data_IF_528596568930
#
_entry.id   IF_528596568930
#
_cell.length_a   1.000
_cell.length_b   1.000
_cell.length_c   1.000
_cell.angle_alpha   90.00
_cell.angle_beta   90.00
_cell.angle_gamma   90.00
#
_symmetry.space_group_name_H-M   'P 1'
#
loop_
_entity.id
_entity.type
_entity.pdbx_description
1 polymer ?
#
# COMPACT_ATOMS: atom_id res chain seq x y z
N UNK A 1 14.24 -12.52 -25.15
CA UNK A 1 13.42 -12.10 -26.03
C UNK A 1 12.03 -12.95 -25.18
N UNK A 2 11.42 -12.57 -24.30
CA UNK A 2 10.11 -12.89 -23.79
C UNK A 2 9.07 -11.78 -23.80
N UNK A 3 8.71 -11.85 -24.67
CA UNK A 3 6.65 -11.40 -24.47
C UNK A 3 6.74 -9.88 -24.22
N UNK A 4 6.82 -8.88 -24.60
CA UNK A 4 6.13 -7.75 -24.65
C UNK A 4 4.38 -7.55 -25.15
N UNK A 5 4.63 -8.84 -25.26
CA UNK A 5 2.53 -9.06 -25.82
C UNK A 5 2.09 -9.54 -24.45
N UNK A 6 2.33 -9.91 -23.45
CA UNK A 6 1.85 -10.04 -22.56
C UNK A 6 1.17 -8.90 -21.59
N UNK A 7 2.26 -8.00 -21.92
CA UNK A 7 2.46 -6.68 -20.23
C UNK A 7 1.32 -5.74 -21.51
N UNK A 8 1.15 -5.42 -22.58
CA UNK A 8 0.39 -4.99 -23.55
C UNK A 8 -1.20 -5.14 -23.41
N UNK A 9 -1.86 -6.74 -23.29
CA UNK A 9 -2.93 -7.08 -23.04
C UNK A 9 -3.80 -6.62 -21.48
N UNK A 10 -2.60 -6.79 -20.47
CA UNK A 10 -2.85 -6.46 -19.12
C UNK A 10 -3.22 -5.08 -19.28
N UNK A 11 -2.38 -4.20 -19.72
CA UNK A 11 -2.41 -2.56 -19.87
C UNK A 11 -3.91 -2.02 -20.83
N UNK A 12 -4.58 -2.63 -21.24
CA UNK A 12 -5.16 -2.59 -22.68
C UNK A 12 -6.62 -2.67 -21.99
N UNK A 13 -6.69 -3.55 -21.05
CA UNK A 13 -8.04 -4.13 -20.12
C UNK A 13 -8.13 -2.69 -19.05
N UNK A 14 -7.17 -2.27 -18.51
CA UNK A 14 -7.46 -1.44 -17.64
C UNK A 14 -7.37 0.26 -17.83
N UNK A 15 -7.42 0.49 -19.39
CA UNK A 15 -8.04 1.50 -20.53
C UNK A 15 -9.18 1.46 -20.63
N UNK A 16 -10.09 0.35 -20.13
CA UNK A 16 -11.43 0.07 -20.76
C UNK A 16 -12.60 0.96 -19.33
N UNK A 17 -12.03 1.53 -18.14
CA UNK A 17 -13.20 1.76 -17.33
C UNK A 17 -13.77 3.16 -17.14
N UNK A 18 -15.36 3.19 -17.12
CA UNK A 18 -15.44 4.40 -17.30
C UNK A 18 -15.51 4.78 -15.73
N UNK A 19 -15.24 6.24 -16.02
CA UNK A 19 -15.45 7.23 -14.58
C UNK A 19 -16.39 7.37 -14.09
N UNK A 20 -16.09 6.71 -12.48
CA UNK A 20 -17.72 7.36 -11.99
C UNK A 20 -17.74 8.55 -11.57
N UNK A 21 -18.91 9.40 -11.98
CA UNK A 21 -19.81 10.83 -11.38
C UNK A 21 -19.69 11.19 -10.34
N UNK A 22 -19.21 12.00 -9.64
CA UNK A 22 -19.82 12.76 -8.30
C UNK A 22 -19.53 12.22 -6.93
N UNK A 23 -18.89 13.07 -6.06
CA UNK A 23 -19.08 13.15 -4.83
C UNK A 23 -19.12 11.93 -3.94
N UNK A 24 -18.63 10.64 -3.56
CA UNK A 24 -18.98 9.32 -2.80
C UNK A 24 -17.70 10.05 -1.86
N UNK A 25 -18.45 9.30 -0.49
CA UNK A 25 -17.47 9.57 0.11
C UNK A 25 -16.80 8.17 0.77
N UNK A 26 -15.65 7.79 -0.02
CA UNK A 26 -15.21 6.72 -0.21
C UNK A 26 -14.15 6.36 1.02
N UNK A 27 -14.93 5.13 1.48
CA UNK A 27 -13.60 4.86 2.79
C UNK A 27 -12.14 4.48 2.32
N UNK A 28 -12.09 5.07 3.66
CA UNK A 28 -9.95 5.42 3.31
C UNK A 28 -9.05 4.31 2.64
N UNK A 29 -9.70 3.36 2.94
CA UNK A 29 -9.44 1.63 2.34
C UNK A 29 -9.50 1.20 0.92
N UNK A 30 -10.48 2.21 -0.03
CA UNK A 30 -10.57 1.78 -1.01
C UNK A 30 -9.42 2.21 -1.94
N UNK A 31 -8.46 1.35 -2.76
CA UNK A 31 -7.46 2.23 -3.59
C UNK A 31 -7.61 2.10 -4.79
N UNK A 32 -7.27 3.41 -5.30
CA UNK A 32 -7.86 4.21 -6.14
C UNK A 32 -6.98 4.52 -7.37
N UNK A 33 -5.25 4.07 -6.78
CA UNK A 33 -4.50 4.76 -7.37
C UNK A 33 -3.79 4.03 -9.04
N UNK A 34 -4.63 3.89 -9.93
CA UNK A 34 -4.28 3.04 -11.19
C UNK A 34 -2.96 3.63 -11.33
N UNK A 35 -2.83 5.15 -11.22
CA UNK A 35 -0.94 5.58 -11.45
C UNK A 35 -0.32 5.15 -11.19
N UNK A 36 -0.24 4.19 -10.16
CA UNK A 36 0.98 3.66 -9.35
C UNK A 36 1.25 2.48 -10.09
N UNK A 37 -0.01 1.98 -10.58
CA UNK A 37 0.82 0.62 -11.45
C UNK A 37 1.72 1.54 -12.84
N UNK A 38 0.72 2.32 -13.76
CA UNK A 38 1.38 2.73 -14.72
C UNK A 38 2.68 3.50 -14.25
N UNK A 39 3.10 3.79 -13.09
CA UNK A 39 4.35 4.34 -12.89
C UNK A 39 5.30 3.34 -12.82
N UNK A 40 4.87 2.06 -12.74
CA UNK A 40 6.08 0.70 -12.50
C UNK A 40 7.07 0.38 -13.56
N UNK A 41 6.67 1.36 -14.88
CA UNK A 41 7.24 1.65 -15.97
C UNK A 41 9.04 1.67 -15.94
N UNK A 42 8.88 2.73 -14.73
CA UNK A 42 10.05 4.19 -14.86
C UNK A 42 10.61 3.73 -12.93
N UNK A 43 10.02 2.51 -12.61
CA UNK A 43 10.71 2.38 -10.77
C UNK A 43 11.81 1.83 -10.53
N UNK A 44 12.36 2.18 -9.80
CA UNK A 44 13.64 1.22 -9.24
C UNK A 44 13.33 -0.22 -8.98
N UNK A 45 14.38 -1.08 -9.18
CA UNK A 45 13.96 -2.21 -9.08
C UNK A 45 14.84 -2.57 -7.72
N UNK A 46 14.02 -3.06 -6.85
CA UNK A 46 14.70 -3.54 -5.57
C UNK A 46 14.83 -4.91 -5.70
N UNK A 47 15.79 -5.19 -5.61
CA UNK A 47 16.66 -6.57 -5.51
C UNK A 47 15.76 -7.60 -4.31
N UNK A 48 15.62 -8.81 -4.01
CA UNK A 48 15.20 -9.68 -3.33
C UNK A 48 15.51 -9.46 -2.25
N UNK A 49 17.09 -9.74 -1.95
CA UNK A 49 18.35 -9.51 -0.71
C UNK A 49 17.97 -7.83 -0.10
N UNK A 50 17.45 -7.48 -0.54
CA UNK A 50 17.14 -5.69 0.21
C UNK A 50 15.66 -6.15 1.00
N UNK A 51 14.62 -6.64 -0.07
CA UNK A 51 13.77 -6.99 -0.14
C UNK A 51 13.44 -7.35 1.24
N UNK A 52 14.60 -8.72 1.40
CA UNK A 52 14.31 -9.32 2.87
C UNK A 52 14.44 -9.23 3.89
N UNK A 53 15.85 -8.19 3.81
CA UNK A 53 16.30 -7.22 4.85
C UNK A 53 14.94 -6.06 4.65
N UNK A 54 14.25 -5.48 4.31
CA UNK A 54 13.35 -4.62 4.54
C UNK A 54 11.87 -5.09 5.21
N UNK A 55 11.39 -6.24 4.89
CA UNK A 55 10.79 -7.01 5.37
C UNK A 55 11.10 -7.49 7.40
N UNK A 56 12.17 -8.18 7.30
CA UNK A 56 12.81 -8.04 8.43
C UNK A 56 13.03 -7.47 9.27
N UNK A 57 13.45 -6.43 8.64
CA UNK A 57 13.73 -4.73 9.61
C UNK A 57 11.89 -4.34 10.12
N UNK A 58 10.66 -4.80 9.29
CA UNK A 58 9.52 -4.33 9.56
C UNK A 58 9.01 -5.13 10.89
N UNK A 59 9.23 -6.47 10.67
CA UNK A 59 8.88 -7.43 11.74
C UNK A 59 9.73 -7.55 12.90
N UNK A 60 10.81 -6.92 13.14
CA UNK A 60 11.60 -6.67 14.35
C UNK A 60 11.74 -5.26 14.91
N UNK A 61 11.07 -4.21 14.03
CA UNK A 61 10.08 -2.79 15.05
C UNK A 61 8.75 -2.58 14.95
N UNK A 62 8.12 -4.08 15.10
CA UNK A 62 6.57 -4.11 14.91
C UNK A 62 6.09 -3.30 14.19
N UNK A 63 6.43 -3.30 12.82
CA UNK A 63 6.10 -2.71 11.75
C UNK A 63 4.71 -3.75 10.64
N UNK A 64 4.19 -2.74 10.17
CA UNK A 64 3.09 -3.48 9.29
C UNK A 64 3.21 -3.41 7.69
N UNK A 65 2.81 -4.22 6.91
CA UNK A 65 2.78 -4.00 5.62
C UNK A 65 1.17 -3.97 4.95
N UNK A 66 0.74 -3.30 3.89
CA UNK A 66 0.03 -3.17 3.60
C UNK A 66 -0.32 -4.49 2.36
N UNK A 67 -1.79 -4.86 2.82
CA UNK A 67 -2.11 -5.96 1.24
C UNK A 67 -3.05 -5.09 0.26
N UNK A 68 -3.07 -5.51 -0.87
CA UNK A 68 -3.92 -4.82 -1.78
C UNK A 68 -4.12 -6.16 -2.24
N UNK A 69 -5.66 -6.34 -1.84
CA UNK A 69 -6.81 -7.28 -1.73
C UNK A 69 -7.97 -6.59 -3.04
N UNK A 70 -8.17 -7.75 -3.79
CA UNK A 70 -9.05 -7.13 -4.87
C UNK A 70 -10.25 -8.26 -4.54
N UNK A 71 -11.84 -7.48 -4.79
CA UNK A 71 -12.73 -8.34 -4.74
C UNK A 71 -13.40 -8.99 -6.09
N UNK A 72 -13.23 -10.58 -6.12
CA UNK A 72 -13.80 -11.20 -6.88
C UNK A 72 -15.61 -10.42 -8.14
N UNK A 73 -15.73 -9.72 -6.82
CA UNK A 73 -17.66 -9.41 -7.18
C UNK A 73 -17.38 -8.10 -7.69
N UNK A 74 -16.20 -7.09 -7.00
CA UNK A 74 -16.40 -5.42 -7.14
C UNK A 74 -15.02 -5.16 -7.78
N UNK A 75 -15.01 -4.31 -8.92
CA UNK A 75 -13.80 -3.60 -9.51
C UNK A 75 -13.18 -3.44 -8.45
N UNK A 76 -13.26 -2.95 -7.24
CA UNK A 76 -12.73 -1.96 -6.27
C UNK A 76 -11.68 -2.79 -5.01
N UNK A 77 -10.42 -2.08 -5.00
CA UNK A 77 -9.40 -3.31 -4.30
C UNK A 77 -9.40 -2.37 -2.65
N UNK A 78 -9.11 -3.29 -1.78
CA UNK A 78 -9.01 -2.55 -0.40
C UNK A 78 -7.66 -2.96 0.05
N UNK A 79 -7.50 -2.02 0.93
CA UNK A 79 -5.83 -1.78 1.71
C UNK A 79 -6.39 -2.62 3.04
N UNK A 80 -5.08 -3.68 3.05
CA UNK A 80 -5.22 -4.59 4.79
C UNK A 80 -3.95 -4.38 5.37
N UNK A 81 -3.96 -4.30 6.59
CA UNK A 81 -2.69 -3.83 7.32
C UNK A 81 -2.24 -5.32 7.86
N UNK A 82 -1.42 -5.88 7.49
CA UNK A 82 -1.08 -7.39 7.55
C UNK A 82 0.69 -6.95 8.35
N UNK A 83 0.75 -7.83 9.35
CA UNK A 83 2.12 -8.05 10.10
C UNK A 83 2.77 -9.24 9.31
N UNK A 84 3.96 -8.66 9.04
CA UNK A 84 5.04 -9.86 8.47
C UNK A 84 5.82 -10.55 9.47
N UNK A 85 5.86 -11.83 9.56
CA UNK A 85 6.94 -12.72 10.19
C UNK A 85 8.20 -12.70 9.85
N UNK A 86 9.17 -13.36 10.26
CA UNK A 86 10.65 -13.47 9.40
C UNK A 86 10.25 -14.06 8.43
N UNK A 87 11.27 -13.47 6.99
CA UNK A 87 11.33 -14.35 5.80
C UNK A 87 12.13 -15.12 5.88
N UNK A 88 12.06 -16.99 5.57
CA UNK A 88 12.05 -17.58 5.76
C UNK A 88 12.35 -18.76 4.58
N UNK A 89 13.74 -18.65 3.76
CA UNK A 89 13.62 -18.93 2.80
C UNK A 89 13.84 -17.47 1.46
N UNK A 90 12.36 -18.06 0.78
CA UNK A 90 11.85 -17.51 -0.14
C UNK A 90 10.40 -16.49 0.30
N UNK A 91 9.70 -17.42 0.95
CA UNK A 91 9.05 -17.15 1.71
C UNK A 91 8.32 -16.48 2.80
N UNK A 92 7.46 -15.59 2.44
CA UNK A 92 6.91 -14.22 3.52
C UNK A 92 5.21 -14.87 4.42
N UNK A 93 5.38 -15.05 5.32
CA UNK A 93 3.86 -15.40 5.74
C UNK A 93 3.39 -13.85 6.93
N UNK A 94 2.26 -13.72 6.73
CA UNK A 94 1.88 -12.16 7.36
C UNK A 94 0.59 -12.84 7.84
N UNK A 95 0.59 -12.20 9.10
CA UNK A 95 -1.22 -12.30 9.80
C UNK A 95 -1.63 -11.29 9.78
N UNK A 96 -3.00 -11.17 9.59
CA UNK A 96 -3.74 -10.10 9.14
C UNK A 96 -4.05 -9.20 10.38
N UNK A 97 -4.03 -8.06 10.18
CA UNK A 97 -4.11 -7.12 11.74
C UNK A 97 -5.62 -7.26 12.40
N UNK A 98 -5.84 -7.67 13.73
CA UNK A 98 -6.78 -7.96 14.55
C UNK A 98 -7.75 -7.02 14.28
N UNK A 99 -7.66 -5.95 13.91
CA UNK A 99 -9.20 -4.99 13.50
C UNK A 99 -9.69 -5.52 12.40
N UNK A 100 -9.10 -6.43 11.19
CA UNK A 100 -9.58 -7.43 10.69
C UNK A 100 -10.52 -8.64 10.70
N UNK A 101 -10.59 -9.03 12.60
CA UNK A 101 -10.90 -9.98 12.62
C UNK A 101 -12.57 -10.42 12.46
N UNK A 102 -13.01 -11.60 11.69
CA UNK A 102 -14.30 -11.86 11.31
C UNK A 102 -14.83 -11.52 9.72
N UNK A 103 -13.99 -10.97 9.14
CA UNK A 103 -14.18 -10.27 7.72
C UNK A 103 -12.89 -11.36 6.98
N UNK A 104 -13.87 -11.95 5.85
CA UNK A 104 -13.56 -13.16 5.30
C UNK A 104 -12.60 -12.39 3.95
N UNK A 105 -10.95 -12.25 4.38
CA UNK A 105 -10.24 -11.90 3.46
C UNK A 105 -10.03 -12.82 2.37
N UNK A 106 -9.74 -13.86 2.84
CA UNK A 106 -10.09 -15.40 1.83
C UNK A 106 -10.44 -15.23 0.30
N UNK A 107 -11.59 -14.61 0.17
CA UNK A 107 -12.68 -14.46 -0.58
C UNK A 107 -11.62 -13.60 -1.44
N UNK A 108 -11.04 -12.20 -1.35
CA UNK A 108 -10.40 -11.68 -1.97
C UNK A 108 -9.34 -12.21 -2.52
N UNK A 109 -8.63 -11.59 -3.65
CA UNK A 109 -7.23 -11.93 -4.92
C UNK A 109 -6.34 -11.03 -4.22
N UNK A 110 -5.24 -11.40 -3.37
CA UNK A 110 -4.09 -11.00 -3.32
C UNK A 110 -3.15 -10.18 -4.34
N UNK A 111 -3.21 -9.31 -4.76
CA UNK A 111 -2.61 -8.53 -5.80
C UNK A 111 -1.18 -8.25 -5.04
N UNK A 112 -0.78 -6.93 -4.69
CA UNK A 112 0.56 -6.38 -4.27
C UNK A 112 0.35 -6.72 -2.25
N UNK A 113 1.73 -6.28 -2.07
CA UNK A 113 2.25 -6.03 -1.02
C UNK A 113 2.88 -4.76 -0.88
N UNK A 114 2.60 -3.45 0.03
CA UNK A 114 3.02 -2.11 -0.24
C UNK A 114 3.49 -1.68 1.09
N UNK A 115 4.43 -0.92 0.78
CA UNK A 115 5.22 -0.65 2.16
C UNK A 115 5.77 0.68 2.01
N UNK A 116 5.49 1.28 2.83
CA UNK A 116 5.37 2.56 2.71
C UNK A 116 6.68 3.42 3.67
N UNK A 117 7.10 4.04 2.72
CA UNK A 117 8.29 4.68 3.80
C UNK A 117 7.84 6.28 3.71
N UNK A 118 8.48 7.20 4.36
CA UNK A 118 8.67 8.71 4.57
C UNK A 118 8.33 9.22 2.74
N UNK A 119 9.35 8.54 2.22
CA UNK A 119 9.58 9.21 0.92
C UNK A 119 9.08 8.36 -0.66
N UNK A 120 9.13 7.01 -0.41
CA UNK A 120 9.09 5.86 -1.38
C UNK A 120 7.74 5.19 -1.06
N UNK A 121 7.27 4.55 -1.84
CA UNK A 121 6.46 3.46 -1.82
C UNK A 121 7.40 2.09 -2.42
N UNK A 122 7.23 0.94 -1.65
CA UNK A 122 7.53 -0.13 -1.99
C UNK A 122 6.48 -1.25 -2.39
N UNK A 123 6.12 -1.56 -4.05
CA UNK A 123 5.29 -2.68 -4.19
C UNK A 123 5.97 -3.79 -4.65
N UNK A 124 5.07 -4.34 -4.23
CA UNK A 124 5.63 -6.28 -4.35
C UNK A 124 4.54 -7.22 -4.81
N UNK A 125 5.00 -7.71 -5.73
CA UNK A 125 4.08 -8.65 -6.65
C UNK A 125 3.63 -9.46 -5.71
N UNK A 126 2.72 -9.79 -5.19
CA UNK A 126 1.99 -11.29 -4.35
C UNK A 126 2.22 -12.33 -5.51
N UNK A 127 2.98 -13.31 -5.06
CA UNK A 127 2.99 -14.88 -5.64
C UNK A 127 2.31 -15.44 -4.22
N UNK A 128 0.77 -15.75 -4.29
CA UNK A 128 0.29 -16.34 -3.64
C UNK A 128 0.18 -17.96 -2.93
N UNK A 129 0.95 -18.08 -2.10
CA UNK A 129 0.66 -19.86 -1.78
C UNK A 129 -0.34 -20.16 -1.10
N UNK A 130 -0.51 -19.61 0.17
CA UNK A 130 -1.77 -19.65 1.05
C UNK A 130 -2.60 -17.99 1.90
N UNK A 131 -4.12 -18.35 1.79
CA UNK A 131 -4.44 -17.41 2.22
C UNK A 131 -5.39 -18.15 3.43
N UNK A 132 -5.92 -16.99 4.09
CA UNK A 132 -6.60 -17.87 4.89
C UNK A 132 -7.28 -16.29 6.08
N UNK A 133 -8.50 -16.74 6.96
CA UNK A 133 -8.77 -16.03 7.90
C UNK A 133 -7.74 -15.03 8.80
N UNK A 134 -6.75 -15.63 9.05
CA UNK A 134 -6.17 -15.03 10.04
C UNK A 134 -4.65 -14.65 9.60
N UNK A 135 -4.39 -14.81 8.42
CA UNK A 135 -3.36 -14.58 7.34
C UNK A 135 -2.95 -15.43 6.35
N UNK A 136 -1.56 -15.06 5.26
CA UNK A 136 -1.41 -15.42 3.86
C UNK A 136 -0.03 -15.71 4.30
N UNK A 137 0.58 -16.83 3.07
CA UNK A 137 1.88 -16.76 2.53
C UNK A 137 2.08 -16.52 1.46
N UNK A 138 2.88 -15.60 0.57
CA UNK A 138 3.39 -15.89 -0.30
C UNK A 138 4.61 -16.27 -0.77
N UNK A 139 5.07 -16.35 -2.13
CA UNK A 139 6.57 -16.69 -2.51
C UNK A 139 7.21 -15.04 -2.88
N UNK A 140 8.38 -14.11 -1.98
CA UNK A 140 8.75 -13.44 -2.43
C UNK A 140 9.28 -13.55 -3.56
N UNK A 141 9.26 -12.34 -4.45
CA UNK A 141 9.42 -11.95 -5.99
C UNK A 141 11.19 -11.60 -6.30
N UNK A 142 11.78 -12.30 -7.59
CA UNK A 142 12.97 -12.13 -7.53
C UNK A 142 13.43 -10.49 -7.56
N UNK A 143 11.98 -9.76 -7.95
CA UNK A 143 11.67 -8.12 -8.50
C UNK A 143 10.84 -7.43 -7.61
N UNK A 144 11.08 -6.64 -6.85
CA UNK A 144 9.83 -5.61 -6.43
C UNK A 144 10.57 -4.57 -6.60
N UNK A 145 9.63 -3.26 -6.75
CA UNK A 145 9.69 -1.89 -7.52
C UNK A 145 9.54 -0.80 -6.19
N UNK A 146 10.24 0.10 -6.43
CA UNK A 146 10.22 1.07 -5.77
C UNK A 146 9.97 2.44 -6.28
N UNK A 147 8.91 3.27 -6.07
CA UNK A 147 8.43 4.41 -6.44
C UNK A 147 8.99 5.47 -5.52
N UNK A 148 9.86 6.53 -5.51
CA UNK A 148 9.70 7.57 -5.19
C UNK A 148 9.16 8.53 -5.77
N UNK A 149 8.23 9.07 -4.84
CA UNK A 149 6.94 9.98 -5.65
C UNK A 149 7.41 11.62 -4.29
N UNK A 150 8.25 11.83 -3.43
CA UNK A 150 8.31 12.89 -3.20
C UNK A 150 9.32 13.28 -3.58
N UNK A 151 9.27 14.92 -4.17
CA UNK A 151 10.58 15.47 -4.21
C UNK A 151 10.93 16.23 -3.22
N UNK A 152 10.38 16.47 -2.00
CA UNK A 152 10.43 16.98 -1.04
C UNK A 152 10.76 15.79 0.49
N UNK A 153 11.30 16.14 1.59
CA UNK A 153 11.12 15.87 2.72
C UNK A 153 10.31 15.84 3.26
N UNK A 154 9.48 14.70 4.47
CA UNK A 154 8.75 15.53 5.40
C UNK A 154 9.65 15.06 6.73
N UNK A 155 9.60 16.42 7.48
CA UNK A 155 9.63 15.96 8.88
C UNK A 155 8.59 15.78 10.07
N UNK A 156 8.69 14.74 10.70
CA UNK A 156 7.54 14.01 11.12
C UNK A 156 7.62 15.21 12.91
N UNK A 157 6.40 15.23 13.51
CA UNK A 157 5.95 16.55 14.43
C UNK A 157 5.70 15.67 15.91
N UNK A 158 5.93 15.68 16.94
CA UNK A 158 5.63 15.33 18.42
C UNK A 158 4.86 16.64 18.93
N UNK A 159 3.71 16.19 19.51
CA UNK A 159 2.97 16.98 20.68
C UNK A 159 2.62 18.34 19.79
N UNK A 160 3.00 19.21 18.61
CA UNK A 160 2.56 19.96 17.88
C UNK A 160 1.15 19.72 18.03
N UNK A 161 0.46 21.53 18.50
CA UNK A 161 -1.21 21.27 18.25
C UNK A 161 -1.35 22.13 17.00
N UNK A 162 -2.12 22.25 16.23
CA UNK A 162 -2.25 23.00 15.10
C UNK A 162 -3.70 23.27 15.27
N UNK A 163 -3.64 24.07 14.41
CA UNK A 163 -5.28 24.97 14.21
C UNK A 163 -5.34 25.33 12.38
N UNK A 164 -5.75 24.82 12.16
CA UNK A 164 -6.63 25.02 10.44
C UNK A 164 -7.41 25.63 10.40
N UNK A 165 -7.33 26.71 9.69
CA UNK A 165 -8.61 27.79 9.78
C UNK A 165 -8.96 28.10 7.97
N UNK A 166 -9.73 27.66 7.07
CA UNK A 166 -9.89 27.39 5.62
C UNK A 166 -11.60 27.44 5.37
N UNK A 167 -11.61 28.74 4.49
CA UNK A 167 -12.85 28.73 4.13
C UNK A 167 -14.21 28.83 5.26
N UNK A 168 -13.66 29.73 6.33
CA UNK A 168 -14.80 29.56 7.75
C UNK A 168 -14.88 27.78 8.21
N UNK A 169 -13.92 26.55 7.80
CA UNK A 169 -14.33 25.51 8.59
C UNK A 169 -12.48 25.64 9.27
N UNK A 170 -13.38 25.56 10.84
CA UNK A 170 -12.07 25.46 12.35
C UNK A 170 -11.86 24.56 11.90
N UNK A 171 -10.73 23.12 12.09
CA UNK A 171 -10.43 22.17 12.97
C UNK A 171 -9.21 22.44 14.05
N UNK A 172 -8.97 22.07 14.87
CA UNK A 172 -8.00 21.58 15.83
C UNK A 172 -7.64 20.24 15.94
N UNK A 173 -5.94 19.90 16.02
CA UNK A 173 -5.53 18.77 15.84
C UNK A 173 -3.87 18.78 16.37
N UNK A 174 -3.41 17.22 15.96
CA UNK A 174 -2.03 17.69 16.11
C UNK A 174 -1.17 17.95 14.82
N UNK A 175 0.03 18.35 14.54
CA UNK A 175 0.27 18.24 13.57
C UNK A 175 1.44 16.97 13.19
N UNK A 176 1.08 16.06 12.24
CA UNK A 176 1.52 14.69 12.40
C UNK A 176 3.08 15.05 11.18
N UNK A 177 2.82 16.01 10.10
CA UNK A 177 4.69 15.85 9.70
C UNK A 177 4.22 17.15 8.44
N UNK A 178 5.23 17.81 8.39
CA UNK A 178 5.27 19.01 7.03
C UNK A 178 6.60 18.48 6.25
N UNK A 179 6.26 19.21 5.06
CA UNK A 179 7.41 19.63 3.89
C UNK A 179 7.39 21.24 3.08
N UNK A 180 8.01 21.76 2.85
CA UNK A 180 7.82 23.10 2.13
C UNK A 180 6.41 23.37 1.58
N UNK A 181 6.16 21.96 0.76
CA UNK A 181 4.80 22.37 0.14
C UNK A 181 3.76 21.96 0.66
N UNK A 182 3.61 21.15 2.12
CA UNK A 182 2.37 20.44 2.57
C UNK A 182 2.68 20.19 4.02
N UNK A 183 1.58 19.88 4.62
CA UNK A 183 1.01 19.40 5.96
C UNK A 183 0.26 18.51 6.06
N UNK A 184 0.21 17.03 7.33
CA UNK A 184 -0.97 16.78 7.78
C UNK A 184 -1.32 16.56 9.80
N UNK A 185 -2.73 16.86 9.49
CA UNK A 185 -2.86 17.77 10.68
C UNK A 185 -4.17 15.89 11.14
N UNK A 186 -3.33 15.38 12.33
CA UNK A 186 -4.26 14.72 12.67
C UNK A 186 -5.72 15.48 13.45
N UNK A 187 -6.95 15.38 13.20
CA UNK A 187 -7.70 16.38 13.27
C UNK A 187 -8.45 14.81 14.69
N UNK A 188 -9.24 15.47 15.60
CA UNK A 188 -9.65 14.78 16.65
C UNK A 188 -11.11 14.98 16.51
N UNK A 189 -12.06 14.88 16.13
CA UNK A 189 -13.81 14.66 16.23
C UNK A 189 -13.97 15.15 17.54
#
# INVERSE_FOLDING_TARGET
MKDKKTWQRILTDIRSIKKPSDETFLPPWLFQHDDLIDALESAKILEKENLINTLNHLHFTDGYIRALLRSSKYEEGILVNAIPEISVEDELTCAWDKSYAGFSLENFQLQYLIITDNQSITLIPAMLLSISNTGFTIRLPEKSYIMSRRGTTRFACQDVTAELMQSGFLARGKLVDFSPLAFRIKINP
#
